data_IF_581570314453
#
_entry.id   IF_581570314453
#
_cell.length_a   1.000
_cell.length_b   1.000
_cell.length_c   1.000
_cell.angle_alpha   90.00
_cell.angle_beta   90.00
_cell.angle_gamma   90.00
#
_symmetry.space_group_name_H-M   'P 1'
#
loop_
_entity.id
_entity.type
_entity.pdbx_description
1 polymer ?
#
# COMPACT_ATOMS: atom_id res chain seq x y z
N UNK A 1 22.72 0.34 9.36
CA UNK A 1 23.04 1.66 8.82
C UNK A 1 22.90 2.78 9.95
N UNK A 2 22.03 3.23 10.54
CA UNK A 2 22.24 4.55 11.38
C UNK A 2 22.84 4.19 12.43
N UNK A 3 23.26 2.64 12.65
CA UNK A 3 24.19 2.70 14.33
C UNK A 3 25.82 2.62 13.67
N UNK A 4 25.85 2.65 12.53
CA UNK A 4 27.22 2.28 11.59
C UNK A 4 27.80 3.19 11.12
N UNK A 5 27.11 4.55 10.82
CA UNK A 5 26.98 5.35 9.84
C UNK A 5 27.18 4.92 8.62
N UNK A 6 26.66 3.84 8.07
CA UNK A 6 26.93 3.15 6.77
C UNK A 6 25.03 4.03 5.98
N UNK A 7 25.56 5.34 5.46
CA UNK A 7 24.52 5.99 4.78
C UNK A 7 25.11 6.35 3.53
N UNK A 8 24.52 5.84 2.35
CA UNK A 8 25.34 5.74 1.55
C UNK A 8 24.64 7.69 0.10
N UNK A 9 25.98 8.49 -0.12
CA UNK A 9 25.18 9.28 -0.83
C UNK A 9 24.56 9.88 -1.80
N UNK A 10 24.81 7.93 -2.73
CA UNK A 10 24.43 7.62 -4.10
C UNK A 10 23.73 6.46 -3.63
N UNK A 11 22.90 5.71 -4.17
CA UNK A 11 22.65 4.42 -4.86
C UNK A 11 21.96 4.59 -6.08
N UNK A 12 22.14 3.24 -6.76
CA UNK A 12 21.55 2.79 -7.85
C UNK A 12 21.06 1.32 -7.79
N UNK A 13 19.78 1.46 -8.07
CA UNK A 13 18.71 0.42 -7.91
C UNK A 13 18.46 -0.70 -9.64
N UNK A 14 19.47 -1.74 -9.32
CA UNK A 14 19.42 -2.05 -11.23
C UNK A 14 18.39 -3.32 -11.57
N UNK A 15 17.19 -2.78 -10.86
CA UNK A 15 15.92 -3.55 -11.11
C UNK A 15 15.31 -3.00 -13.06
N UNK A 16 14.91 -3.90 -13.51
CA UNK A 16 14.63 -3.38 -14.94
C UNK A 16 13.53 -2.35 -15.16
N UNK A 17 14.57 -1.03 -15.31
CA UNK A 17 13.19 -0.09 -15.52
C UNK A 17 13.09 0.25 -17.68
N UNK A 18 13.64 -0.54 -18.32
CA UNK A 18 13.70 0.26 -19.69
C UNK A 18 12.44 -0.41 -20.25
N UNK A 19 11.97 0.14 -20.96
CA UNK A 19 10.39 -0.21 -21.70
C UNK A 19 10.30 -0.73 -23.24
N UNK A 20 11.15 -0.30 -24.34
CA UNK A 20 11.44 -0.74 -25.47
C UNK A 20 13.41 -0.53 -25.76
N UNK A 21 14.08 -0.01 -24.94
CA UNK A 21 15.46 0.24 -25.31
C UNK A 21 16.19 0.66 -24.35
N UNK A 22 17.53 0.05 -23.87
CA UNK A 22 18.43 -0.07 -22.82
C UNK A 22 18.56 1.85 -22.90
N UNK A 23 17.58 2.29 -21.61
CA UNK A 23 18.37 3.71 -21.17
C UNK A 23 17.17 4.46 -21.44
N UNK A 24 15.76 3.60 -22.02
CA UNK A 24 15.02 4.77 -22.62
C UNK A 24 13.91 5.17 -21.44
N UNK A 25 14.06 4.76 -20.17
CA UNK A 25 13.85 4.93 -19.03
C UNK A 25 14.60 4.81 -17.77
N UNK A 26 14.45 5.35 -16.66
CA UNK A 26 15.14 5.52 -15.05
C UNK A 26 14.12 5.64 -14.37
N UNK A 27 14.03 5.11 -12.98
CA UNK A 27 12.85 5.34 -12.12
C UNK A 27 13.82 5.96 -10.86
N UNK A 28 13.33 7.11 -10.57
CA UNK A 28 14.21 8.23 -10.00
C UNK A 28 13.43 7.70 -8.32
N UNK A 29 11.85 7.18 -8.52
CA UNK A 29 11.18 7.23 -6.89
C UNK A 29 9.98 6.30 -7.39
N UNK A 30 9.57 5.34 -6.46
CA UNK A 30 8.52 4.53 -6.82
C UNK A 30 7.18 5.23 -5.37
N UNK A 31 5.90 4.68 -5.90
CA UNK A 31 4.95 5.19 -5.12
C UNK A 31 4.84 3.96 -3.85
N UNK A 32 4.78 5.02 -2.55
CA UNK A 32 4.23 4.15 -1.51
C UNK A 32 3.15 3.27 -1.91
N UNK A 33 2.77 2.15 -0.83
CA UNK A 33 1.71 1.76 -1.11
C UNK A 33 1.33 0.93 0.82
N UNK A 34 -0.31 1.91 0.73
CA UNK A 34 -0.87 1.60 1.86
C UNK A 34 -2.19 0.85 1.70
N UNK A 35 -2.27 -0.67 2.88
CA UNK A 35 -3.45 -1.14 2.02
C UNK A 35 -4.20 -1.74 3.77
N UNK A 36 -5.41 -1.80 4.05
CA UNK A 36 -5.76 -1.81 5.22
C UNK A 36 -7.35 -2.60 5.52
N UNK A 37 -7.11 -3.74 6.17
CA UNK A 37 -8.02 -4.77 6.15
C UNK A 37 -9.04 -4.23 7.36
N UNK A 38 -10.39 -3.72 6.93
CA UNK A 38 -11.03 -2.92 8.05
C UNK A 38 -12.36 -4.15 8.32
N UNK A 39 -12.56 -4.31 9.25
CA UNK A 39 -14.03 -4.69 9.75
C UNK A 39 -15.23 -3.55 10.55
N UNK A 40 -16.00 -3.70 9.96
CA UNK A 40 -17.10 -3.01 11.00
C UNK A 40 -18.11 -4.02 11.32
N UNK A 41 -18.64 -3.85 12.45
CA UNK A 41 -18.90 -4.62 13.16
C UNK A 41 -20.76 -4.12 13.45
N UNK A 42 -21.47 -4.63 12.95
CA UNK A 42 -22.90 -4.74 13.43
C UNK A 42 -23.18 -5.85 13.84
N UNK A 43 -25.14 -5.70 13.91
CA UNK A 43 -25.99 -6.52 14.70
C UNK A 43 -26.91 -7.19 13.85
N UNK A 44 -26.40 -8.58 13.29
CA UNK A 44 -27.52 -9.14 12.57
C UNK A 44 -29.13 -9.56 13.11
N UNK A 45 -29.86 -9.05 12.15
CA UNK A 45 -31.62 -9.38 12.25
C UNK A 45 -31.92 -9.24 11.01
N UNK A 46 -33.47 -9.36 11.26
CA UNK A 46 -34.57 -9.95 10.57
C UNK A 46 -35.08 -8.67 9.84
N UNK A 47 -34.95 -7.90 8.37
CA UNK A 47 -35.28 -6.86 7.91
C UNK A 47 -36.29 -5.69 8.15
N UNK A 48 -37.38 -7.37 8.48
CA UNK A 48 -38.47 -6.27 9.02
C UNK A 48 -38.44 -5.28 10.36
N UNK A 49 -37.52 -5.92 11.16
CA UNK A 49 -37.19 -5.57 12.46
C UNK A 49 -35.75 -4.44 12.84
N UNK A 50 -35.88 -3.40 12.33
CA UNK A 50 -34.23 -2.59 11.77
C UNK A 50 -33.90 -2.01 13.21
N UNK A 51 -35.34 -1.86 14.20
CA UNK A 51 -34.71 -1.32 15.53
C UNK A 51 -33.71 -2.40 16.32
N UNK A 52 -34.08 -3.52 15.73
CA UNK A 52 -33.24 -4.72 16.71
C UNK A 52 -31.98 -5.12 16.06
N UNK A 53 -31.43 -4.48 14.96
CA UNK A 53 -30.49 -4.83 13.70
C UNK A 53 -29.57 -3.23 14.21
N UNK A 54 -28.03 -3.55 13.58
CA UNK A 54 -27.27 -2.74 13.49
C UNK A 54 -26.75 -3.27 12.13
N UNK A 55 -26.83 -1.95 11.19
CA UNK A 55 -26.27 -2.36 9.91
C UNK A 55 -24.52 -2.24 9.33
N UNK A 56 -23.77 -2.36 9.23
CA UNK A 56 -22.34 -2.69 9.59
C UNK A 56 -22.09 -1.68 8.05
N UNK A 57 -22.94 -1.41 6.87
CA UNK A 57 -23.35 -1.08 5.41
C UNK A 57 -23.17 0.52 5.64
#
# INVERSE_FOLDING_TARGET
>A
MKKHSLIPDHCLVGEPSALKKFGDQIKIGRRGSLSCDITVLGTQGHVAYPEKCDNAA
#
